data_IF_594893663157
#
_entry.id   IF_594893663157
#
_cell.length_a   1.000
_cell.length_b   1.000
_cell.length_c   1.000
_cell.angle_alpha   90.00
_cell.angle_beta   90.00
_cell.angle_gamma   90.00
#
_symmetry.space_group_name_H-M   'P 1'
#
loop_
_entity.id
_entity.type
_entity.pdbx_description
1 polymer ?
#
# COMPACT_ATOMS: atom_id res chain seq x y z
N UNK A 1 -69.10 -7.41 34.34
CA UNK A 1 -68.75 -8.28 33.11
C UNK A 1 -68.01 -7.44 32.18
N UNK A 2 -66.59 -7.33 32.25
CA UNK A 2 -65.27 -8.05 31.64
C UNK A 2 -66.08 -9.06 30.15
N UNK A 3 -65.36 -8.81 29.03
CA UNK A 3 -64.16 -8.63 28.79
C UNK A 3 -63.65 -7.17 27.31
N UNK A 4 -62.83 -6.75 27.47
CA UNK A 4 -62.03 -6.60 26.22
C UNK A 4 -61.13 -7.19 25.63
N UNK A 5 -61.22 -7.32 24.37
CA UNK A 5 -60.18 -8.33 23.68
C UNK A 5 -59.17 -7.26 22.87
N UNK A 6 -58.31 -7.41 23.18
CA UNK A 6 -56.99 -6.81 22.61
C UNK A 6 -56.70 -8.34 22.18
N UNK A 7 -56.61 -8.20 20.51
CA UNK A 7 -55.60 -9.15 20.12
C UNK A 7 -55.14 -8.00 19.19
N UNK A 8 -54.00 -7.74 19.43
CA UNK A 8 -52.50 -7.43 18.77
C UNK A 8 -52.33 -8.03 17.40
N UNK A 9 -52.23 -7.85 16.84
CA UNK A 9 -51.94 -8.39 15.61
C UNK A 9 -50.53 -7.91 15.31
N UNK A 10 -49.46 -8.73 16.09
CA UNK A 10 -48.35 -8.85 16.01
C UNK A 10 -48.21 -9.27 14.39
N UNK A 11 -47.46 -7.91 13.84
CA UNK A 11 -46.84 -7.65 12.73
C UNK A 11 -45.20 -8.37 13.09
N UNK A 12 -44.81 -9.75 12.47
CA UNK A 12 -43.65 -10.01 12.93
C UNK A 12 -43.31 -10.11 11.13
N UNK A 13 -42.62 -8.64 11.29
CA UNK A 13 -41.79 -8.36 10.24
C UNK A 13 -40.46 -9.59 10.93
N UNK A 14 -40.89 -10.54 10.01
CA UNK A 14 -39.37 -11.02 10.44
C UNK A 14 -38.19 -10.65 9.23
N UNK A 15 -37.37 -9.80 9.89
CA UNK A 15 -36.13 -9.37 9.24
C UNK A 15 -35.63 -10.59 9.01
N UNK A 16 -35.87 -11.09 8.16
CA UNK A 16 -34.60 -12.24 7.49
C UNK A 16 -33.73 -11.07 6.98
N UNK A 17 -32.46 -10.72 7.95
CA UNK A 17 -31.17 -10.11 7.50
C UNK A 17 -30.77 -11.33 6.05
N UNK A 18 -31.34 -11.27 5.22
CA UNK A 18 -30.60 -11.90 4.33
C UNK A 18 -29.23 -10.86 4.45
N UNK A 19 -28.65 -11.26 4.87
CA UNK A 19 -26.97 -11.46 4.80
C UNK A 19 -26.39 -11.31 3.04
N UNK A 20 -26.57 -10.38 2.16
CA UNK A 20 -26.12 -10.81 1.08
C UNK A 20 -24.80 -10.87 1.04
N UNK A 21 -24.04 -11.96 1.58
CA UNK A 21 -22.72 -12.46 1.10
C UNK A 21 -22.47 -11.98 0.00
N UNK A 22 -22.41 -10.86 -0.88
CA UNK A 22 -22.09 -10.82 -1.85
C UNK A 22 -20.69 -11.61 -2.36
N UNK A 23 -20.91 -12.99 -3.59
CA UNK A 23 -20.30 -13.53 -4.07
C UNK A 23 -18.56 -12.60 -4.41
N UNK A 24 -17.60 -12.94 -3.55
CA UNK A 24 -16.28 -12.22 -4.13
C UNK A 24 -15.81 -12.35 -5.72
N UNK A 25 -15.90 -10.84 -6.08
CA UNK A 25 -15.68 -10.97 -7.54
C UNK A 25 -14.30 -11.97 -7.85
N UNK A 26 -14.27 -12.48 -8.46
CA UNK A 26 -12.66 -13.34 -9.08
C UNK A 26 -12.35 -12.87 -10.34
N UNK A 27 -11.75 -12.61 -10.36
CA UNK A 27 -10.99 -11.83 -12.09
C UNK A 27 -9.80 -13.03 -12.79
N UNK A 28 -10.12 -13.28 -14.03
CA UNK A 28 -8.77 -13.69 -14.58
C UNK A 28 -7.27 -13.15 -14.57
N UNK A 29 -6.72 -13.54 -14.47
CA UNK A 29 -4.77 -13.12 -14.66
C UNK A 29 -4.77 -11.95 -15.96
N UNK A 30 -5.95 -12.38 -17.26
CA UNK A 30 -5.52 -11.84 -18.38
C UNK A 30 -6.14 -10.33 -18.78
N UNK A 31 -7.13 -10.61 -17.26
CA UNK A 31 -7.74 -9.19 -17.48
C UNK A 31 -7.48 -7.86 -16.70
N UNK A 32 -6.72 -8.54 -15.22
CA UNK A 32 -5.70 -7.86 -14.62
C UNK A 32 -4.73 -6.73 -15.35
N UNK A 33 -3.78 -7.78 -16.38
CA UNK A 33 -2.66 -7.43 -17.13
C UNK A 33 -3.37 -6.90 -18.00
N UNK A 34 -4.49 -6.49 -19.24
CA UNK A 34 -4.40 -5.72 -19.91
C UNK A 34 -4.75 -4.32 -18.81
N UNK A 35 -5.04 -3.90 -18.26
CA UNK A 35 -5.00 -2.66 -17.67
C UNK A 35 -5.90 -1.62 -17.78
N UNK A 36 -7.42 -2.39 -18.68
CA UNK A 36 -8.32 -1.85 -18.68
C UNK A 36 -9.61 -2.49 -17.42
N UNK A 37 -8.88 -1.57 -16.26
CA UNK A 37 -9.94 -1.98 -14.93
C UNK A 37 -10.97 -1.69 -15.29
N UNK A 38 -11.17 -0.19 -15.90
CA UNK A 38 -12.78 -0.04 -15.98
C UNK A 38 -14.12 -0.46 -16.13
N UNK A 39 -14.25 -1.59 -16.74
CA UNK A 39 -14.71 -3.26 -16.67
C UNK A 39 -15.07 -3.38 -15.48
N UNK A 40 -13.91 -3.52 -14.34
CA UNK A 40 -14.41 -4.01 -13.10
C UNK A 40 -14.54 -3.14 -11.74
N UNK A 41 -14.51 -1.68 -12.44
CA UNK A 41 -15.03 -0.80 -11.34
C UNK A 41 -15.82 -0.14 -11.38
N UNK A 42 -16.80 -0.47 -11.18
CA UNK A 42 -18.46 0.80 -10.95
C UNK A 42 -18.09 1.51 -9.54
N UNK A 43 -17.57 3.07 -10.51
CA UNK A 43 -17.99 3.83 -9.68
C UNK A 43 -16.91 3.89 -8.11
N UNK A 44 -15.98 3.45 -8.02
CA UNK A 44 -14.12 3.76 -7.23
C UNK A 44 -13.14 3.81 -8.17
N UNK A 45 -12.27 4.85 -8.19
CA UNK A 45 -11.17 4.75 -8.79
C UNK A 45 -10.03 3.93 -8.45
N UNK A 46 -10.38 3.11 -7.51
CA UNK A 46 -9.47 1.72 -6.62
C UNK A 46 -9.80 0.58 -6.58
N UNK A 47 -9.48 -0.40 -6.49
CA UNK A 47 -9.33 -1.75 -6.04
C UNK A 47 -8.44 -2.43 -5.35
N UNK A 48 -9.01 -3.50 -4.72
CA UNK A 48 -7.84 -3.71 -3.87
C UNK A 48 -8.06 -5.71 -4.69
N UNK A 49 -6.94 -5.96 -4.51
CA UNK A 49 -6.58 -7.60 -5.32
C UNK A 49 -5.61 -8.49 -4.25
N UNK A 50 -6.60 -9.43 -3.91
CA UNK A 50 -5.79 -10.38 -3.11
C UNK A 50 -5.31 -11.62 -4.16
N UNK A 51 -3.93 -12.08 -3.86
CA UNK A 51 -3.67 -12.77 -4.72
C UNK A 51 -3.34 -14.01 -3.84
N UNK A 52 -4.43 -15.16 -3.92
CA UNK A 52 -4.11 -16.22 -3.01
C UNK A 52 -3.79 -17.68 -3.26
N UNK A 53 -2.59 -18.33 -3.68
CA UNK A 53 -2.88 -19.22 -4.35
C UNK A 53 -3.28 -20.63 -3.59
N UNK A 54 -4.21 -21.48 -4.38
CA UNK A 54 -4.98 -22.48 -3.56
C UNK A 54 -4.13 -23.52 -3.42
N UNK A 55 -3.15 -23.80 -3.49
CA UNK A 55 -1.92 -24.65 -2.56
C UNK A 55 -1.18 -23.81 -1.34
N UNK A 56 -1.80 -22.37 -1.20
CA UNK A 56 -1.25 -22.28 -0.07
C UNK A 56 -1.38 -22.58 0.87
N UNK A 57 -0.03 -22.96 2.29
CA UNK A 57 -0.13 -23.45 2.90
C UNK A 57 -0.08 -22.67 4.28
N UNK A 58 0.52 -21.29 3.74
CA UNK A 58 0.47 -20.46 5.06
C UNK A 58 -0.50 -19.07 4.73
N UNK A 59 -1.92 -18.96 3.97
CA UNK A 59 -2.25 -17.79 3.57
C UNK A 59 -3.67 -17.73 4.58
N UNK A 60 -3.61 -18.11 5.43
CA UNK A 60 -4.56 -18.37 6.25
C UNK A 60 -5.14 -16.92 6.81
N UNK A 61 -3.61 -16.22 7.12
CA UNK A 61 -4.09 -14.34 7.65
C UNK A 61 -4.46 -13.85 6.65
N UNK A 62 -4.18 -13.99 5.24
CA UNK A 62 -4.73 -13.19 3.74
C UNK A 62 -6.23 -13.63 3.88
N UNK A 63 -6.36 -15.02 4.27
CA UNK A 63 -8.00 -15.14 3.60
C UNK A 63 -8.51 -14.71 4.32
N UNK A 64 -8.13 -14.94 6.09
CA UNK A 64 -9.05 -13.73 6.64
C UNK A 64 -9.21 -12.64 6.99
N UNK A 65 -7.96 -11.93 6.31
CA UNK A 65 -8.49 -10.27 6.29
C UNK A 65 -9.46 -9.97 4.84
N UNK A 66 -9.24 -11.02 3.96
CA UNK A 66 -10.38 -10.91 2.55
C UNK A 66 -11.61 -10.97 3.00
N UNK A 67 -11.76 -12.00 3.74
CA UNK A 67 -12.99 -12.19 4.41
C UNK A 67 -13.76 -11.09 5.62
N UNK A 68 -12.65 -10.22 6.01
CA UNK A 68 -13.08 -9.45 6.81
C UNK A 68 -13.47 -7.80 6.45
N UNK A 69 -12.83 -7.26 5.16
CA UNK A 69 -12.80 -6.61 4.36
C UNK A 69 -13.96 -6.52 2.99
N UNK A 70 -14.28 -7.82 3.13
CA UNK A 70 -15.18 -7.71 2.04
C UNK A 70 -16.72 -7.79 2.62
N UNK A 71 -17.08 -8.03 4.10
CA UNK A 71 -17.93 -7.66 4.90
C UNK A 71 -18.07 -6.56 5.52
N UNK A 72 -17.03 -5.59 5.30
CA UNK A 72 -17.21 -4.39 5.77
C UNK A 72 -18.08 -3.15 5.05
N UNK A 73 -18.41 -2.47 5.86
CA UNK A 73 -19.41 -1.46 5.41
C UNK A 73 -18.89 -0.61 5.21
N UNK A 74 -17.69 0.06 6.10
CA UNK A 74 -16.83 1.23 5.74
C UNK A 74 -15.87 0.78 4.74
N UNK A 75 -15.31 -0.12 4.30
CA UNK A 75 -15.10 -0.12 2.99
C UNK A 75 -15.73 -0.51 1.32
N UNK A 76 -15.87 0.09 0.78
CA UNK A 76 -16.90 0.96 -0.52
C UNK A 76 -16.08 0.36 -1.84
N UNK A 77 -15.00 0.32 -1.67
CA UNK A 77 -14.04 -0.16 -3.08
C UNK A 77 -14.57 -1.66 -3.33
N UNK A 78 -14.24 -1.68 -5.10
CA UNK A 78 -14.14 -3.26 -5.00
C UNK A 78 -12.73 -4.41 -4.81
N UNK A 79 -13.25 -5.25 -4.30
CA UNK A 79 -12.30 -6.71 -3.99
C UNK A 79 -12.44 -7.82 -5.14
N UNK A 80 -10.84 -8.03 -5.28
CA UNK A 80 -11.24 -9.27 -6.11
C UNK A 80 -10.08 -10.04 -6.09
N UNK A 81 -10.32 -11.07 -6.29
CA UNK A 81 -9.40 -12.69 -5.87
C UNK A 81 -8.47 -13.74 -7.23
N UNK A 82 -8.10 -13.14 -6.86
CA UNK A 82 -6.86 -14.51 -8.16
C UNK A 82 -6.32 -15.60 -7.47
N UNK A 83 -6.36 -16.68 -8.31
CA UNK A 83 -5.85 -17.65 -7.19
C UNK A 83 -4.45 -18.02 -7.97
N UNK A 84 -3.62 -17.72 -8.99
CA UNK A 84 -2.47 -17.88 -9.56
C UNK A 84 -1.24 -17.14 -9.37
N UNK A 85 -0.50 -17.52 -9.73
CA UNK A 85 1.12 -16.98 -9.32
C UNK A 85 2.34 -16.48 -10.06
N UNK A 86 1.63 -16.67 -11.52
CA UNK A 86 2.32 -16.73 -12.56
C UNK A 86 2.61 -15.18 -13.09
N UNK A 87 1.92 -14.25 -12.64
CA UNK A 87 1.94 -12.64 -12.51
C UNK A 87 3.37 -12.18 -12.54
N UNK A 88 4.01 -11.68 -13.99
CA UNK A 88 5.79 -11.66 -14.13
C UNK A 88 5.88 -10.56 -13.37
N UNK A 89 5.07 -9.49 -13.03
CA UNK A 89 5.37 -8.56 -11.94
C UNK A 89 5.43 -8.75 -10.45
N UNK A 90 5.15 -9.85 -10.21
CA UNK A 90 5.21 -10.73 -8.61
C UNK A 90 6.24 -11.50 -8.44
N UNK A 91 7.07 -11.15 -9.60
CA UNK A 91 8.39 -11.98 -8.92
C UNK A 91 9.08 -11.37 -8.10
N UNK A 92 9.02 -10.05 -8.25
CA UNK A 92 9.21 -9.53 -6.65
C UNK A 92 8.53 -9.54 -5.06
N UNK A 93 7.61 -10.10 -5.23
CA UNK A 93 6.73 -9.94 -4.38
C UNK A 93 6.52 -11.52 -4.26
N UNK A 94 7.15 -12.58 -2.79
CA UNK A 94 6.46 -13.88 -2.87
C UNK A 94 4.56 -14.01 -2.71
N UNK A 95 3.65 -14.49 -3.44
CA UNK A 95 2.37 -15.04 -2.73
C UNK A 95 2.46 -15.46 -1.74
N UNK A 96 0.96 -15.17 -0.84
CA UNK A 96 0.40 -14.44 -0.79
C UNK A 96 0.69 -13.06 -1.05
N UNK A 97 -0.26 -12.30 -1.89
CA UNK A 97 -0.01 -10.73 -1.75
C UNK A 97 -0.91 -10.12 -1.51
N UNK A 98 -1.14 -8.96 -1.59
CA UNK A 98 -2.40 -7.89 -1.33
C UNK A 98 -2.00 -6.48 -2.36
N UNK A 99 -2.54 -6.00 -3.55
CA UNK A 99 -2.39 -5.08 -4.06
C UNK A 99 -3.94 -4.03 -4.54
N UNK A 100 -3.00 -3.30 -4.65
CA UNK A 100 -3.97 -1.38 -4.93
C UNK A 100 -3.92 -1.44 -6.33
N UNK A 101 -4.97 -1.10 -6.76
CA UNK A 101 -5.15 -0.87 -8.31
C UNK A 101 -5.89 0.20 -8.79
N UNK A 102 -5.35 1.14 -9.35
CA UNK A 102 -6.16 1.83 -10.19
C UNK A 102 -5.73 1.93 -11.71
N UNK A 103 -6.27 2.69 -12.79
CA UNK A 103 -6.03 2.53 -13.97
C UNK A 103 -4.61 3.33 -14.08
N UNK A 104 -4.05 4.14 -13.32
CA UNK A 104 -2.63 4.18 -13.55
C UNK A 104 -1.82 3.65 -12.43
N UNK A 105 -2.07 3.01 -11.23
CA UNK A 105 -0.86 2.47 -10.92
C UNK A 105 -1.42 1.05 -10.40
N UNK A 106 -0.36 -0.09 -9.91
CA UNK A 106 -0.41 -1.07 -9.39
C UNK A 106 0.53 -1.01 -8.09
N UNK A 107 -0.39 -1.12 -7.04
CA UNK A 107 1.02 -0.95 -6.05
C UNK A 107 0.55 -2.29 -5.12
N UNK A 108 2.04 -2.72 -4.41
CA UNK A 108 1.91 -3.46 -3.46
C UNK A 108 1.39 -2.91 -2.43
N UNK A 109 0.66 -3.92 -1.46
CA UNK A 109 0.45 -3.77 0.26
C UNK A 109 1.24 -4.32 1.00
N UNK A 110 2.54 -3.62 1.59
CA UNK A 110 3.40 -4.00 2.56
C UNK A 110 3.44 -4.28 4.06
N UNK A 111 1.93 -3.55 4.24
CA UNK A 111 2.13 -3.15 6.13
C UNK A 111 1.22 -4.96 6.57
N UNK A 112 0.82 -4.41 7.84
CA UNK A 112 0.32 -5.16 8.80
C UNK A 112 -0.70 -5.80 8.21
N UNK A 113 -0.86 -7.16 8.27
CA UNK A 113 -2.40 -8.04 7.54
C UNK A 113 -3.44 -7.51 8.57
N UNK A 114 -4.12 -6.15 8.96
CA UNK A 114 -4.96 -6.24 9.91
C UNK A 114 -6.25 -4.90 8.68
N UNK A 115 -6.83 -4.80 8.87
CA UNK A 115 -8.19 -4.30 8.54
C UNK A 115 -8.22 -3.01 8.94
N UNK A 116 -7.67 -2.41 9.36
CA UNK A 116 -7.73 -1.05 10.12
C UNK A 116 -6.30 -0.28 9.11
N UNK A 117 -5.22 -1.37 8.85
CA UNK A 117 -4.17 -0.80 8.78
C UNK A 117 -4.18 -0.52 6.83
N UNK A 118 -5.03 -1.86 6.43
CA UNK A 118 -5.30 -1.99 5.20
C UNK A 118 -5.87 -0.79 4.56
N UNK A 119 -7.18 -0.88 5.10
CA UNK A 119 -8.10 0.58 4.83
C UNK A 119 -7.37 1.56 4.86
N UNK A 120 -6.36 2.56 6.17
CA UNK A 120 -5.76 3.83 6.16
C UNK A 120 -4.90 3.54 4.83
N UNK A 121 -4.38 2.28 4.21
CA UNK A 121 -3.36 2.56 3.17
C UNK A 121 -4.00 2.79 1.76
N UNK A 122 -5.63 2.27 1.96
CA UNK A 122 -6.12 2.64 0.49
C UNK A 122 -6.37 3.62 0.58
N UNK A 123 -7.04 4.51 1.88
CA UNK A 123 -7.16 6.04 1.38
C UNK A 123 -5.37 6.30 1.35
N UNK A 124 -4.92 6.12 1.79
CA UNK A 124 -3.56 7.02 1.26
C UNK A 124 -3.55 6.86 -0.40
N UNK A 125 -3.56 5.55 -0.39
CA UNK A 125 -3.15 5.01 -1.90
C UNK A 125 -4.16 6.13 -3.08
N UNK A 126 -5.71 6.43 -2.91
CA UNK A 126 -6.45 7.29 -3.17
C UNK A 126 -5.87 8.61 -3.49
N UNK A 127 -5.47 9.16 -2.28
CA UNK A 127 -5.13 10.37 -2.04
C UNK A 127 -3.79 10.95 -2.95
N UNK A 128 -3.73 9.55 -3.61
CA UNK A 128 -2.09 9.68 -4.55
C UNK A 128 -0.75 9.81 -3.64
N UNK A 129 -0.51 9.27 -2.40
CA UNK A 129 0.79 9.00 -1.87
C UNK A 129 1.20 7.90 -2.43
N UNK A 130 2.51 8.32 -2.54
CA UNK A 130 3.55 7.93 -3.07
C UNK A 130 5.01 8.04 -2.96
N UNK A 131 6.19 7.62 -3.46
CA UNK A 131 7.74 8.05 -2.58
C UNK A 131 7.99 9.16 -3.50
N UNK A 132 8.52 9.81 -3.27
CA UNK A 132 8.81 11.34 -3.67
C UNK A 132 10.21 10.59 -4.68
N UNK A 133 10.55 10.96 -5.81
CA UNK A 133 11.70 10.59 -6.81
C UNK A 133 12.54 11.82 -6.66
N UNK A 134 13.77 11.38 -6.06
CA UNK A 134 14.28 12.82 -5.79
C UNK A 134 15.70 12.77 -6.46
N UNK A 135 16.71 13.80 -6.60
CA UNK A 135 17.26 14.20 -7.58
C UNK A 135 18.57 15.23 -6.91
N UNK A 136 19.43 15.48 -7.26
CA UNK A 136 20.62 16.85 -7.02
C UNK A 136 19.80 18.07 -7.05
N UNK A 137 18.74 17.99 -7.91
CA UNK A 137 18.08 19.59 -7.91
C UNK A 137 17.09 19.92 -6.75
N UNK A 138 16.15 18.74 -6.42
CA UNK A 138 15.34 18.81 -5.36
C UNK A 138 15.18 17.95 -3.82
N UNK A 139 16.81 17.50 -3.98
CA UNK A 139 16.83 17.01 -2.53
C UNK A 139 16.72 17.72 -1.50
N UNK A 140 17.83 18.51 -1.63
CA UNK A 140 17.99 19.48 -0.39
C UNK A 140 16.26 20.50 0.15
N UNK A 141 15.56 20.72 -1.17
CA UNK A 141 14.60 21.78 -1.52
C UNK A 141 13.50 20.61 -0.75
N UNK A 142 12.93 19.55 -1.21
CA UNK A 142 12.28 18.71 -0.80
C UNK A 142 12.46 17.97 0.66
N UNK A 143 13.40 17.80 0.99
CA UNK A 143 13.97 17.04 2.42
C UNK A 143 14.06 18.28 3.78
N UNK A 144 14.06 19.21 3.14
CA UNK A 144 15.24 20.74 3.50
C UNK A 144 16.18 20.40 4.43
N UNK A 145 16.62 19.25 3.94
CA UNK A 145 18.06 18.86 4.62
C UNK A 145 18.84 20.10 5.02
N UNK A 146 19.09 20.96 3.97
CA UNK A 146 20.14 22.23 4.03
C UNK A 146 20.13 23.23 5.31
N UNK A 147 18.78 22.96 5.54
CA UNK A 147 18.49 24.03 7.04
C UNK A 147 18.42 23.80 7.59
N UNK A 148 19.14 22.37 8.10
CA UNK A 148 19.09 21.74 9.31
C UNK A 148 17.80 21.76 10.08
N UNK A 149 16.42 21.65 9.35
CA UNK A 149 15.11 21.30 9.95
C UNK A 149 14.60 20.28 8.74
N UNK A 150 14.15 19.08 8.97
CA UNK A 150 13.57 18.82 8.19
C UNK A 150 11.84 18.61 8.04
N UNK A 151 11.33 18.82 6.87
CA UNK A 151 9.71 18.34 6.73
C UNK A 151 9.14 17.20 7.33
N UNK A 152 9.25 16.54 8.04
CA UNK A 152 9.20 15.12 8.79
C UNK A 152 10.30 14.21 8.93
N UNK A 153 10.03 13.00 8.76
CA UNK A 153 10.77 12.08 9.15
C UNK A 153 11.07 11.59 7.36
N UNK A 154 12.36 11.17 7.33
CA UNK A 154 12.65 10.64 5.95
C UNK A 154 13.48 9.49 6.06
N UNK A 155 12.84 8.40 5.27
CA UNK A 155 13.63 7.48 4.67
C UNK A 155 14.27 7.52 3.61
N UNK A 156 15.19 7.45 3.10
CA UNK A 156 16.21 8.12 1.56
C UNK A 156 16.65 6.48 1.34
N UNK A 157 16.50 6.41 -0.11
CA UNK A 157 16.65 4.83 -0.55
C UNK A 157 17.68 5.51 -1.84
N UNK A 158 18.68 5.02 -1.72
CA UNK A 158 19.78 4.92 -2.83
C UNK A 158 19.78 4.02 -3.85
N UNK A 159 19.19 3.55 -4.68
CA UNK A 159 18.52 3.02 -5.69
C UNK A 159 18.19 3.26 -7.18
N UNK A 160 18.50 2.23 -8.02
CA UNK A 160 17.95 2.64 -9.60
C UNK A 160 16.27 2.61 -9.85
N UNK A 161 16.33 4.06 -9.86
CA UNK A 161 14.61 4.71 -10.47
C UNK A 161 14.39 3.62 -11.38
N UNK A 162 14.24 2.46 -11.45
CA UNK A 162 13.61 1.58 -12.42
C UNK A 162 11.87 1.35 -11.99
N UNK A 163 11.12 1.07 -13.02
CA UNK A 163 9.64 1.55 -12.73
C UNK A 163 9.07 0.27 -11.91
N UNK A 164 9.64 -0.93 -11.83
CA UNK A 164 9.39 -1.88 -11.08
C UNK A 164 9.64 -1.81 -9.45
N UNK A 165 10.74 -1.19 -9.07
CA UNK A 165 11.32 -1.14 -7.89
C UNK A 165 10.25 0.19 -7.34
N UNK A 166 10.15 1.33 -8.04
CA UNK A 166 9.36 2.50 -7.73
C UNK A 166 8.15 1.93 -7.21
N UNK A 167 7.48 0.87 -7.47
CA UNK A 167 6.43 0.52 -7.32
C UNK A 167 6.28 -0.04 -5.77
N UNK A 168 7.25 -0.78 -5.08
CA UNK A 168 7.66 -1.30 -4.00
C UNK A 168 7.70 0.05 -3.54
N UNK A 169 8.81 1.12 -3.31
CA UNK A 169 8.61 1.92 -3.04
C UNK A 169 7.43 2.79 -2.60
N UNK A 170 6.36 2.67 -3.50
CA UNK A 170 5.55 3.57 -3.17
C UNK A 170 4.22 2.60 -2.23
N UNK A 171 4.41 1.20 -2.60
CA UNK A 171 3.43 0.26 -1.70
C UNK A 171 4.08 0.64 0.40
N UNK A 172 5.85 0.97 0.22
CA UNK A 172 5.87 1.37 1.46
C UNK A 172 5.55 2.30 2.23
N UNK A 173 5.70 3.31 0.84
CA UNK A 173 5.12 5.16 1.23
C UNK A 173 3.64 4.82 1.61
N UNK A 174 2.49 4.14 1.84
CA UNK A 174 1.42 3.89 2.17
C UNK A 174 0.91 3.59 3.61
N UNK A 175 2.05 2.53 3.70
CA UNK A 175 2.43 1.89 4.97
C UNK A 175 3.61 2.45 5.89
N UNK A 176 4.32 3.43 5.70
CA UNK A 176 4.97 4.08 6.35
C UNK A 176 4.49 5.82 6.53
N UNK A 177 4.02 6.25 5.82
CA UNK A 177 2.86 7.12 6.19
C UNK A 177 1.91 7.14 7.34
N UNK A 178 1.38 6.23 7.94
CA UNK A 178 0.76 6.48 8.88
C UNK A 178 1.81 6.46 10.14
N UNK A 179 3.12 6.29 9.93
CA UNK A 179 3.81 6.60 11.17
C UNK A 179 4.53 7.70 10.68
N UNK A 180 4.10 8.82 10.16
CA UNK A 180 4.62 10.26 9.65
C UNK A 180 6.69 9.92 9.23
N UNK A 181 6.08 9.19 8.27
CA UNK A 181 7.84 9.02 7.53
C UNK A 181 7.42 8.93 6.29
N UNK A 182 8.13 10.18 5.70
CA UNK A 182 8.22 9.89 4.49
C UNK A 182 9.21 9.39 3.42
N UNK A 183 8.88 8.52 1.91
CA UNK A 183 9.89 8.02 1.52
C UNK A 183 10.51 8.82 0.50
N UNK A 184 11.71 9.16 0.19
CA UNK A 184 12.29 9.39 -1.09
C UNK A 184 13.02 8.38 -1.72
N UNK A 185 13.65 8.23 -2.74
CA UNK A 185 13.93 7.28 -3.78
C UNK A 185 14.91 7.92 -4.45
N UNK A 186 16.32 8.17 -4.89
CA UNK A 186 17.26 8.74 -5.62
C UNK A 186 18.01 7.53 -6.13
N UNK A 187 18.22 7.97 -7.57
CA UNK A 187 19.67 7.18 -8.09
C UNK A 187 21.03 7.70 -8.53
N UNK A 188 21.49 6.73 -7.62
CA UNK A 188 22.91 7.45 -7.31
C UNK A 188 23.75 7.54 -8.47
N UNK A 189 23.74 6.80 -9.52
CA UNK A 189 24.49 7.43 -10.71
C UNK A 189 23.97 8.02 -11.43
N UNK A 190 22.34 8.86 -10.90
CA UNK A 190 22.10 10.23 -11.62
C UNK A 190 22.28 10.90 -10.66
N UNK A 191 22.26 10.89 -9.56
CA UNK A 191 22.55 12.15 -8.47
C UNK A 191 23.75 12.47 -7.64
N UNK A 192 25.10 11.96 -8.34
CA UNK A 192 26.42 12.07 -7.79
C UNK A 192 26.60 13.17 -6.95
N UNK A 193 26.05 14.28 -6.72
CA UNK A 193 26.63 15.02 -5.87
C UNK A 193 25.84 14.50 -4.79
N UNK A 194 24.59 14.15 -4.29
CA UNK A 194 24.00 13.71 -3.18
C UNK A 194 24.59 12.35 -2.68
N UNK A 195 24.83 11.64 -3.63
CA UNK A 195 25.00 10.33 -3.30
C UNK A 195 26.56 10.57 -2.95
N UNK A 196 27.42 11.63 -2.99
CA UNK A 196 28.76 11.55 -2.75
C UNK A 196 28.62 12.35 -1.37
N UNK A 197 27.70 13.17 -0.97
CA UNK A 197 27.56 13.94 0.08
C UNK A 197 27.60 12.36 1.27
N UNK A 198 26.74 11.46 0.88
CA UNK A 198 26.57 10.58 2.05
C UNK A 198 27.42 9.35 1.98
N UNK A 199 28.53 9.31 1.13
CA UNK A 199 29.60 8.62 1.04
C UNK A 199 28.91 7.21 0.71
N UNK A 200 28.41 7.62 -0.26
CA UNK A 200 27.33 6.58 -0.92
C UNK A 200 28.12 5.92 -2.16
N UNK A 201 28.74 4.20 -2.14
CA UNK A 201 28.84 3.74 -3.21
C UNK A 201 28.25 3.65 -4.34
N UNK A 202 28.72 4.00 -5.68
CA UNK A 202 28.12 3.94 -6.62
C UNK A 202 29.03 2.16 -7.37
N UNK A 203 28.26 1.27 -7.58
CA UNK A 203 29.09 0.65 -8.08
C UNK A 203 29.88 0.36 -10.11
N UNK A 204 31.07 0.24 -10.04
CA UNK A 204 31.14 0.65 -11.74
C UNK A 204 30.05 -0.62 -12.21
N UNK A 205 30.26 -0.18 -13.72
CA UNK A 205 29.49 -0.88 -14.47
C UNK A 205 30.05 -3.25 -14.73
N UNK A 206 31.26 -3.13 -13.91
CA UNK A 206 31.88 -4.40 -13.65
C UNK A 206 31.64 -5.33 -12.69
N UNK A 207 30.95 -4.78 -12.07
CA UNK A 207 30.38 -5.58 -10.50
C UNK A 207 28.43 -6.14 -10.41
N UNK A 208 28.41 -5.98 -11.56
CA UNK A 208 26.95 -6.67 -11.64
C UNK A 208 27.28 -7.88 -11.00
N UNK A 209 26.47 -8.36 -9.73
CA UNK A 209 25.92 -9.35 -8.83
C UNK A 209 25.21 -9.34 -7.84
N UNK A 210 25.21 -7.98 -7.07
CA UNK A 210 24.01 -8.09 -6.26
C UNK A 210 24.16 -6.43 -6.02
N UNK A 211 22.36 -5.59 -5.95
CA UNK A 211 22.10 -4.93 -5.70
C UNK A 211 22.38 -3.98 -4.52
N UNK A 212 22.78 -3.31 -4.41
CA UNK A 212 23.53 -2.32 -3.35
C UNK A 212 22.43 -1.17 -2.74
N UNK A 213 21.23 -1.75 -2.24
CA UNK A 213 20.20 -0.86 -1.44
C UNK A 213 21.16 -0.47 -0.66
N UNK A 214 21.76 0.93 -0.49
CA UNK A 214 21.54 1.67 0.77
C UNK A 214 20.27 2.56 1.16
N UNK A 215 20.31 2.36 2.12
CA UNK A 215 19.31 3.34 3.30
C UNK A 215 19.47 3.98 4.39
N UNK A 216 18.95 5.16 4.68
CA UNK A 216 19.57 6.58 5.43
C UNK A 216 18.25 6.84 6.11
N UNK A 217 17.67 6.55 7.05
CA UNK A 217 17.29 7.15 7.90
C UNK A 217 17.34 8.41 8.84
N UNK A 218 16.45 9.68 8.59
CA UNK A 218 16.62 10.97 9.04
C UNK A 218 15.88 10.75 9.53
N UNK A 219 15.45 10.94 11.65
CA UNK A 219 14.60 11.72 12.51
C UNK A 219 15.56 12.50 12.79
N UNK A 220 14.83 13.60 13.24
CA UNK A 220 15.13 14.57 14.08
C UNK A 220 14.49 14.18 15.60
N UNK A 221 16.00 13.71 16.53
CA UNK A 221 15.63 14.00 17.84
C UNK A 221 15.44 15.93 18.15
N UNK A 222 14.33 15.87 18.84
CA UNK A 222 14.51 16.98 18.94
C UNK A 222 15.21 17.11 20.74
N UNK A 223 16.47 17.46 20.64
CA UNK A 223 17.34 17.83 21.75
C UNK A 223 17.05 19.08 21.74
N UNK A 224 16.68 19.79 22.88
CA UNK A 224 16.21 21.08 23.49
C UNK A 224 14.77 20.89 24.61
N UNK A 225 15.10 20.15 25.91
CA UNK A 225 13.82 20.77 26.56
C UNK A 225 14.66 20.40 28.04
N UNK A 226 15.88 20.61 28.65
CA UNK A 226 16.58 20.49 29.82
C UNK A 226 18.05 21.25 29.49
N UNK A 227 18.21 21.94 29.90
CA UNK A 227 19.28 23.30 30.06
C UNK A 227 18.79 24.50 30.85
N UNK A 228 17.98 24.59 31.86
CA UNK A 228 18.54 25.35 32.98
C UNK A 228 18.64 26.88 32.75
N UNK A 229 17.49 27.89 33.07
CA UNK A 229 17.73 29.23 33.44
C UNK A 229 17.13 29.71 33.73
#
# INVERSE_FOLDING_TARGET
MTTIKHVLLYFLFSVLSLGLSGDLKTVALHDILKGDLSEYTEGSNAALLFIIPDNCHNCHMHKKLLNEISSDVLYSGDIFHLNDITVPWINMLSAPAILFLNNERKIPYLGPLHRTHLINAMHQFTTGVQSARLDDANFEHDTQASTGSTTGNWLVIFDEVAPDTLQIYDGLSLTLRAKHVNIGVLDPKQSTRTAKRFNISIPSDSAQNNPLISAILRTLKTSQLNRSA
#
